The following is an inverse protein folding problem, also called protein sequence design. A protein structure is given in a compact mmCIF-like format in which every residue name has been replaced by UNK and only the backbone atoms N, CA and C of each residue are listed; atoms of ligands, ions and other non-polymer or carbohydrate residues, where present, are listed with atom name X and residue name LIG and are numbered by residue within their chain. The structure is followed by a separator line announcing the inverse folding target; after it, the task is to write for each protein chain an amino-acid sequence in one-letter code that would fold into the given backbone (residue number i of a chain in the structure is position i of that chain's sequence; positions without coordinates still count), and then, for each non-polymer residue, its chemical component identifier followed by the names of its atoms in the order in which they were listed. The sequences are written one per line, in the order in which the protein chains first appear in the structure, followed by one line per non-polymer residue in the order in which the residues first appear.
data_IF_752056286012
#
_entry.id   IF_752056286012
#
_cell.length_a   1.000
_cell.length_b   1.000
_cell.length_c   1.000
_cell.angle_alpha   90.00
_cell.angle_beta   90.00
_cell.angle_gamma   90.00
#
_symmetry.space_group_name_H-M   'P 1'
#
loop_
_entity.id
_entity.type
_entity.pdbx_description
1 polymer ?
#
# COMPACT_ATOMS: atom_id res chain seq x y z
N UNK A 1 11.76 -5.86 8.98
CA UNK A 1 10.97 -4.93 9.09
C UNK A 1 10.89 -3.51 8.00
N UNK A 2 9.77 -2.54 7.75
CA UNK A 2 9.88 -1.60 6.57
C UNK A 2 11.13 -0.76 7.33
N UNK A 3 12.30 0.04 6.23
CA UNK A 3 12.96 0.86 7.00
C UNK A 3 12.34 2.41 7.46
N UNK A 4 11.00 2.70 7.07
CA UNK A 4 10.60 3.69 7.30
C UNK A 4 9.64 3.36 8.68
N UNK A 5 9.83 2.54 9.11
CA UNK A 5 8.90 1.78 10.18
C UNK A 5 7.08 1.45 9.64
N UNK A 6 6.88 0.20 10.73
CA UNK A 6 5.46 -0.33 9.90
C UNK A 6 4.67 0.71 9.98
N UNK A 7 4.41 1.28 11.40
CA UNK A 7 3.00 2.59 11.13
C UNK A 7 3.49 3.51 9.90
N UNK A 8 4.10 4.07 9.77
CA UNK A 8 4.40 4.67 8.30
C UNK A 8 4.32 3.75 7.03
N UNK A 9 4.47 2.70 6.77
CA UNK A 9 4.23 1.55 5.87
C UNK A 9 2.84 1.79 5.94
N UNK A 10 2.47 1.19 6.35
CA UNK A 10 0.68 0.87 6.84
C UNK A 10 -0.03 2.03 6.24
N UNK A 11 0.51 3.25 7.18
CA UNK A 11 -1.01 4.39 7.14
C UNK A 11 -0.69 4.73 4.99
N UNK A 12 0.72 4.80 4.69
CA UNK A 12 0.60 5.10 3.53
C UNK A 12 0.24 3.87 2.13
N UNK A 13 0.22 2.16 2.93
CA UNK A 13 -0.28 1.53 1.85
C UNK A 13 -1.99 1.38 2.27
N UNK A 14 -2.38 1.58 2.93
CA UNK A 14 -3.78 2.01 3.22
C UNK A 14 -4.23 3.14 2.17
N UNK A 15 -3.53 4.72 2.24
CA UNK A 15 -3.48 6.12 1.54
C UNK A 15 -3.68 5.41 -0.01
N UNK A 16 -2.82 4.62 -0.21
CA UNK A 16 -2.75 4.55 -1.79
C UNK A 16 -3.33 3.52 -2.06
N UNK A 17 -4.30 2.67 -1.50
CA UNK A 17 -5.63 1.62 -1.20
C UNK A 17 -6.87 2.12 -1.39
N UNK A 18 -6.70 3.59 -1.50
CA UNK A 18 -8.35 4.30 -0.73
C UNK A 18 -8.68 4.98 -1.63
N UNK A 19 -9.87 5.89 -1.78
CA UNK A 19 -10.34 6.84 -2.66
C UNK A 19 -9.43 7.97 -2.11
N UNK A 20 -8.78 8.39 -1.32
CA UNK A 20 -7.91 9.63 -0.74
C UNK A 20 -6.84 9.89 -1.58
N UNK A 21 -6.03 8.52 -2.10
CA UNK A 21 -4.82 8.80 -3.25
C UNK A 21 -5.66 9.59 -4.74
N UNK A 22 -4.63 10.60 -4.76
CA UNK A 22 -4.64 11.36 -5.67
C UNK A 22 -4.56 11.03 -7.30
N UNK A 23 -3.33 9.68 -6.87
CA UNK A 23 -3.29 8.87 -8.20
C UNK A 23 -4.07 8.25 -8.82
N UNK A 24 -5.31 8.42 -8.13
CA UNK A 24 -6.24 6.94 -8.34
C UNK A 24 -7.13 7.59 -10.42
N UNK A 25 -6.84 6.77 -11.22
CA UNK A 25 -7.17 6.73 -12.62
C UNK A 25 -7.84 5.41 -12.90
N UNK A 26 -9.26 4.92 -12.47
CA UNK A 26 -9.85 3.47 -12.69
C UNK A 26 -10.57 3.75 -13.73
N UNK A 27 -9.90 2.88 -14.78
CA UNK A 27 -10.29 2.52 -15.87
C UNK A 27 -10.07 0.95 -16.17
N UNK A 28 -10.97 0.76 -17.21
CA UNK A 28 -11.19 -0.95 -17.65
C UNK A 28 -9.33 -1.29 -18.43
N UNK A 29 -8.69 -2.46 -18.22
CA UNK A 29 -7.94 -3.32 -19.01
C UNK A 29 -8.35 -3.63 -20.36
N UNK A 30 -7.54 -3.57 -21.42
CA UNK A 30 -8.21 -4.00 -23.06
C UNK A 30 -7.84 -5.49 -23.06
N UNK A 31 -7.31 -6.10 -22.01
CA UNK A 31 -6.53 -7.01 -22.04
C UNK A 31 -5.60 -7.84 -21.10
N UNK A 32 -5.57 -8.82 -20.84
CA UNK A 32 -4.35 -9.88 -20.00
C UNK A 32 -3.19 -9.81 -20.54
N UNK A 33 -3.14 -8.54 -20.48
CA UNK A 33 -1.11 -8.73 -21.25
C UNK A 33 -0.39 -7.84 -20.42
N UNK A 34 0.86 -8.23 -20.61
CA UNK A 34 2.06 -7.24 -19.29
C UNK A 34 2.03 -5.97 -19.70
N UNK A 35 1.64 -5.84 -20.54
CA UNK A 35 1.57 -3.97 -21.07
C UNK A 35 -0.01 -3.51 -20.43
N UNK A 36 -0.85 -4.27 -20.26
CA UNK A 36 -1.93 -3.99 -19.84
C UNK A 36 -1.96 -3.88 -18.43
N UNK A 37 -1.44 -4.80 -17.80
CA UNK A 37 -0.89 -4.93 -16.61
C UNK A 37 0.32 -4.52 -16.16
N UNK A 38 0.89 -3.10 -16.69
CA UNK A 38 1.83 -2.94 -16.29
C UNK A 38 1.24 -0.91 -15.60
N UNK A 39 -0.12 -1.08 -16.24
CA UNK A 39 -0.99 0.47 -15.94
C UNK A 39 -1.54 -0.10 -14.56
N UNK A 40 -1.35 -0.97 -13.85
CA UNK A 40 -2.04 -1.09 -12.82
C UNK A 40 -1.19 -0.27 -11.36
N UNK A 41 -1.85 0.13 -10.43
CA UNK A 41 -1.11 0.81 -9.55
C UNK A 41 -0.08 -0.30 -9.22
N UNK A 42 0.96 0.10 -8.36
CA UNK A 42 2.13 -0.29 -7.58
C UNK A 42 2.26 -1.41 -6.89
N UNK A 43 1.63 -1.12 -5.90
CA UNK A 43 0.96 -1.52 -5.04
C UNK A 43 -0.08 -3.47 -5.54
N UNK A 44 -0.43 -3.12 -6.62
CA UNK A 44 -0.84 -4.38 -7.42
C UNK A 44 0.29 -4.85 -8.40
N UNK A 45 0.48 -4.65 -8.87
CA UNK A 45 1.99 -5.09 -9.68
C UNK A 45 3.05 -4.29 -9.44
N UNK A 46 3.94 -4.56 -8.55
CA UNK A 46 5.34 -3.84 -8.19
C UNK A 46 6.10 -3.78 -9.20
N UNK A 47 7.17 -3.02 -9.33
CA UNK A 47 8.30 -2.47 -9.96
C UNK A 47 9.00 -4.15 -9.91
N UNK A 48 10.25 -4.19 -10.60
CA UNK A 48 10.74 -5.22 -10.64
C UNK A 48 11.74 -5.34 -8.96
N UNK A 49 12.55 -3.97 -8.72
CA UNK A 49 13.92 -3.75 -8.06
C UNK A 49 12.95 -3.01 -6.81
N UNK A 50 11.82 -3.23 -6.62
CA UNK A 50 10.92 -2.63 -5.60
C UNK A 50 10.53 -3.97 -4.44
N UNK A 51 10.90 -3.61 -3.04
CA UNK A 51 10.11 -4.33 -2.26
C UNK A 51 8.70 -3.11 -2.27
N UNK A 52 7.38 -3.99 -1.22
CA UNK A 52 6.08 -3.21 -1.10
C UNK A 52 6.48 -1.77 -0.17
N UNK A 53 7.20 -2.18 0.80
CA UNK A 53 7.63 -0.48 1.46
C UNK A 53 8.23 0.20 0.97
N UNK A 54 9.12 0.08 0.15
CA UNK A 54 9.64 1.21 -0.95
C UNK A 54 8.84 1.54 -1.96
N UNK A 55 8.10 0.75 -2.65
CA UNK A 55 7.01 0.91 -3.90
C UNK A 55 6.27 2.07 -2.95
N UNK A 56 5.62 1.92 -1.87
CA UNK A 56 4.88 2.30 -1.10
C UNK A 56 5.08 3.58 -0.69
N UNK A 57 6.59 4.01 0.26
CA UNK A 57 7.27 5.13 0.40
C UNK A 57 7.47 6.19 -1.35
N UNK A 58 7.86 5.37 -2.01
CA UNK A 58 8.29 6.02 -3.33
C UNK A 58 6.72 6.79 -4.09
N UNK A 59 5.27 6.09 -4.22
CA UNK A 59 4.20 6.36 -4.57
C UNK A 59 3.75 7.59 -3.62
N UNK A 60 3.84 7.11 -1.76
CA UNK A 60 3.02 8.58 -0.95
C UNK A 60 4.21 10.37 -1.43
N UNK A 61 5.76 10.03 -2.07
CA UNK A 61 6.46 11.08 -2.41
C UNK A 61 5.90 11.43 -4.05
N UNK A 62 5.90 10.36 -4.71
CA UNK A 62 6.52 11.40 -6.54
C UNK A 62 4.69 12.10 -6.71
N UNK A 63 3.60 11.26 -5.64
CA UNK A 63 2.44 12.44 -6.08
C UNK A 63 1.99 13.60 -5.07
N UNK A 64 2.99 13.54 -3.78
CA UNK A 64 3.30 14.37 -2.79
C UNK A 64 2.20 14.01 -1.67
N UNK A 65 1.57 13.21 -2.08
CA UNK A 65 0.81 12.72 -0.97
C UNK A 65 0.08 12.67 0.64
N UNK A 66 -0.65 13.32 1.35
CA UNK A 66 -0.81 13.18 2.60
C UNK A 66 -1.43 12.21 3.28
N UNK A 67 -0.86 11.84 3.99
CA UNK A 67 -1.40 10.13 4.55
C UNK A 67 -2.07 10.30 5.88
N UNK A 68 -2.07 11.81 6.23
CA UNK A 68 -3.13 12.44 7.20
C UNK A 68 -4.52 12.03 6.88
N UNK A 69 -5.04 12.51 5.55
CA UNK A 69 -6.09 12.08 4.84
C UNK A 69 -7.28 10.96 5.45
N UNK A 70 -6.55 9.47 5.32
CA UNK A 70 -6.93 8.64 6.03
C UNK A 70 -7.60 8.74 7.36
N UNK A 71 -6.82 9.22 8.45
CA UNK A 71 -7.23 9.79 9.90
C UNK A 71 -9.06 9.66 9.82
N UNK A 72 -10.04 10.40 8.79
CA UNK A 72 -10.97 10.31 9.38
C UNK A 72 -11.90 8.98 8.93
N UNK A 73 -11.10 7.63 8.21
CA UNK A 73 -11.77 6.40 8.07
C UNK A 73 -10.89 5.65 8.95
N UNK A 74 -9.84 5.58 9.11
CA UNK A 74 -8.84 4.70 9.79
C UNK A 74 -7.97 5.76 11.08
N UNK A 75 -8.62 5.82 11.64
CA UNK A 75 -8.04 6.47 13.08
C UNK A 75 -7.31 5.81 13.47
N UNK A 76 -5.98 6.49 14.61
CA UNK A 76 -5.00 6.08 15.27
C UNK A 76 -5.12 5.09 16.46
N UNK A 77 -6.14 5.10 17.14
CA UNK A 77 -6.43 4.39 18.10
C UNK A 77 -7.42 3.49 17.22
N UNK A 78 -7.75 2.08 17.95
CA UNK A 78 -8.67 1.16 17.60
C UNK A 78 -9.03 0.59 15.82
N UNK A 79 -8.01 1.27 15.54
CA UNK A 79 -7.90 1.49 13.68
C UNK A 79 -6.46 1.13 13.77
N UNK A 80 -5.47 1.85 13.06
CA UNK A 80 -3.77 1.94 12.79
C UNK A 80 -3.26 1.05 13.32
N UNK A 81 -3.43 1.44 14.99
CA UNK A 81 -2.55 0.71 16.13
C UNK A 81 -2.75 -0.54 16.32
N UNK A 82 -3.84 -1.35 15.95
CA UNK A 82 -4.08 -2.19 16.15
C UNK A 82 -3.39 -3.70 14.74
N UNK A 83 -3.51 -3.04 13.60
CA UNK A 83 -2.95 -3.70 12.62
C UNK A 83 -1.28 -3.74 12.68
N UNK A 84 -0.53 -2.23 13.34
CA UNK A 84 0.76 -2.19 13.49
C UNK A 84 0.73 -3.01 14.80
N UNK A 85 0.22 -3.26 15.83
CA UNK A 85 0.66 -4.30 16.75
C UNK A 85 0.46 -5.97 16.31
N UNK A 86 -0.74 -6.39 15.59
CA UNK A 86 -0.67 -7.86 14.67
C UNK A 86 0.71 -7.95 13.73
N UNK A 87 1.04 -6.87 13.09
CA UNK A 87 1.85 -7.38 12.20
C UNK A 87 3.12 -7.03 13.06
N UNK A 88 3.48 -6.62 13.62
CA UNK A 88 4.51 -6.79 14.25
C UNK A 88 4.92 -7.50 15.18
N UNK A 89 3.79 -8.56 15.80
CA UNK A 89 3.39 -10.03 16.56
C UNK A 89 3.93 -10.81 15.45
N UNK A 90 2.54 -10.65 14.10
CA UNK A 90 3.26 -12.21 13.48
C UNK A 90 3.82 -11.87 12.26
N UNK A 91 4.15 -10.96 11.93
CA UNK A 91 4.65 -10.48 10.90
C UNK A 91 3.84 -11.22 9.49
N UNK A 92 4.38 -10.83 8.38
CA UNK A 92 4.12 -11.30 6.66
C UNK A 92 3.85 -12.44 6.06
N UNK A 93 4.74 -12.82 6.47
CA UNK A 93 4.97 -14.64 6.38
C UNK A 93 3.51 -15.66 6.26
N UNK A 94 2.75 -15.08 7.30
CA UNK A 94 1.50 -16.17 7.60
C UNK A 94 0.60 -15.99 6.67
N UNK A 95 0.19 -14.51 6.50
CA UNK A 95 -0.90 -14.02 5.19
C UNK A 95 -0.20 -14.64 4.28
N UNK A 96 1.22 -14.39 3.18
CA UNK A 96 1.57 -14.57 2.16
C UNK A 96 1.51 -16.11 1.72
N UNK A 97 1.92 -16.77 2.63
CA UNK A 97 1.52 -18.27 2.85
C UNK A 97 -0.07 -18.89 2.29
N UNK A 98 -1.07 -17.99 1.85
CA UNK A 98 -2.25 -18.35 1.69
C UNK A 98 -2.24 -18.18 -0.20
N UNK A 99 -1.44 -17.20 -0.75
CA UNK A 99 -1.38 -16.83 -2.10
C UNK A 99 -0.18 -17.91 -2.50
N UNK A 100 -1.41 -19.01 -3.00
CA UNK A 100 -0.65 -20.23 -4.47
C UNK A 100 -1.36 -19.94 -5.20
#
# INVERSE_FOLDING_TARGET
SPPQGLRTFLRGYFHLKSADWAGNDPHPLQAWTASELAKMPEYYIMPLDANMPSAVAANMVSTSEDASETTAWLPDADGLDVYVQEWTRTGFQGGLNWYQ
#
